data_IF_599984019811
#
_entry.id   IF_599984019811
#
_cell.length_a   1.000
_cell.length_b   1.000
_cell.length_c   1.000
_cell.angle_alpha   90.00
_cell.angle_beta   90.00
_cell.angle_gamma   90.00
#
_symmetry.space_group_name_H-M   'P 1'
#
loop_
_entity.id
_entity.type
_entity.pdbx_description
1 polymer ?
#
# COMPACT_ATOMS: atom_id res chain seq x y z
N UNK A 1 -9.11 12.60 23.97
CA UNK A 1 -9.57 11.09 24.23
C UNK A 1 -9.22 10.34 23.09
N UNK A 2 -8.00 9.50 23.52
CA UNK A 2 -7.28 9.32 22.96
C UNK A 2 -7.24 8.10 21.94
N UNK A 3 -7.23 8.68 20.85
CA UNK A 3 -6.82 7.30 19.51
C UNK A 3 -5.47 6.58 19.99
N UNK A 4 -4.96 6.49 20.68
CA UNK A 4 -4.00 5.96 21.32
C UNK A 4 -4.23 4.63 22.39
N UNK A 5 -4.81 4.82 22.82
CA UNK A 5 -5.75 3.93 23.59
C UNK A 5 -6.11 2.52 23.24
N UNK A 6 -5.93 2.32 21.88
CA UNK A 6 -6.22 0.71 21.41
C UNK A 6 -5.04 -0.33 21.45
N UNK A 7 -5.37 -1.14 22.19
CA UNK A 7 -3.75 -2.17 22.80
C UNK A 7 -2.81 -2.64 21.84
N UNK A 8 -2.28 -1.86 20.58
CA UNK A 8 -1.26 -2.09 20.02
C UNK A 8 -1.00 -0.79 18.94
N UNK A 9 0.48 0.05 19.43
CA UNK A 9 0.62 0.53 18.01
C UNK A 9 1.26 0.14 16.85
N UNK A 10 0.74 0.45 16.11
CA UNK A 10 0.43 0.24 14.35
C UNK A 10 1.82 1.57 13.65
N UNK A 11 2.48 1.40 12.81
CA UNK A 11 3.40 2.36 12.15
C UNK A 11 2.57 2.34 10.78
N UNK A 12 2.35 3.12 10.43
CA UNK A 12 1.53 2.99 8.60
C UNK A 12 2.40 4.10 7.43
N UNK A 13 2.85 3.40 6.13
CA UNK A 13 3.70 4.35 5.40
C UNK A 13 2.53 4.37 3.91
N UNK A 14 3.12 5.12 2.95
CA UNK A 14 2.61 5.10 1.81
C UNK A 14 4.27 5.08 0.94
N UNK A 15 4.94 4.13 0.25
CA UNK A 15 5.99 4.45 0.10
C UNK A 15 5.96 5.97 -1.17
N UNK A 16 4.89 5.46 -1.70
CA UNK A 16 5.25 6.21 -3.29
C UNK A 16 5.10 7.89 -2.59
N UNK A 17 4.79 8.46 -1.22
CA UNK A 17 4.54 9.51 -0.89
C UNK A 17 6.25 10.16 -0.11
N UNK A 18 6.98 8.71 0.31
CA UNK A 18 7.97 8.98 0.75
C UNK A 18 9.71 9.72 0.28
N UNK A 19 9.51 9.02 -1.37
CA UNK A 19 10.40 8.89 -2.38
C UNK A 19 9.54 10.17 -3.04
N UNK A 20 8.86 10.91 -3.07
CA UNK A 20 8.17 11.96 -4.12
C UNK A 20 8.58 11.88 -5.67
N UNK A 21 8.82 10.85 -5.94
CA UNK A 21 9.03 10.02 -7.24
C UNK A 21 8.54 10.93 -8.31
N UNK A 22 7.21 10.91 -8.36
CA UNK A 22 6.62 11.53 -9.50
C UNK A 22 7.94 12.82 -10.14
N UNK A 23 8.72 13.64 -9.40
CA UNK A 23 9.17 14.88 -9.79
C UNK A 23 11.14 14.39 -10.13
N UNK A 24 11.42 13.11 -9.95
CA UNK A 24 13.09 13.32 -9.85
C UNK A 24 12.81 12.33 -10.88
N UNK A 25 13.60 12.53 -11.63
CA UNK A 25 14.33 12.09 -13.17
C UNK A 25 14.99 10.37 -13.06
N UNK A 26 15.02 9.46 -13.31
CA UNK A 26 15.87 8.18 -12.90
C UNK A 26 14.81 7.41 -11.92
N UNK A 27 13.73 6.86 -12.61
CA UNK A 27 12.75 6.06 -11.48
C UNK A 27 13.63 4.64 -10.94
N UNK A 28 14.68 4.08 -10.95
CA UNK A 28 15.42 2.94 -10.21
C UNK A 28 16.37 3.67 -9.12
N UNK A 29 16.81 4.75 -8.98
CA UNK A 29 17.65 5.10 -7.83
C UNK A 29 16.67 5.74 -7.15
N UNK A 30 15.30 6.09 -7.26
CA UNK A 30 14.10 6.78 -6.91
C UNK A 30 13.33 5.72 -5.93
N UNK A 31 13.38 4.34 -6.36
CA UNK A 31 12.39 3.19 -5.81
C UNK A 31 13.18 3.12 -4.56
N UNK A 32 14.70 2.63 -4.84
CA UNK A 32 15.92 2.37 -3.70
C UNK A 32 16.20 3.56 -2.70
N UNK A 33 15.67 4.89 -2.61
CA UNK A 33 15.79 6.02 -1.84
C UNK A 33 14.49 5.98 -1.35
N UNK A 34 13.43 5.60 -1.94
CA UNK A 34 11.93 5.30 -0.95
C UNK A 34 11.81 4.19 -0.05
N UNK A 35 12.68 3.00 -0.71
CA UNK A 35 12.80 1.97 0.26
C UNK A 35 14.22 1.61 1.66
N UNK A 36 14.62 2.70 1.45
CA UNK A 36 15.92 3.41 2.41
C UNK A 36 15.12 3.74 3.27
N UNK A 37 13.84 4.85 2.68
CA UNK A 37 13.37 5.91 3.95
C UNK A 37 12.54 4.75 4.89
N UNK A 38 11.59 4.30 4.06
CA UNK A 38 10.54 3.14 4.36
C UNK A 38 11.45 2.05 5.56
N UNK A 39 12.03 1.80 5.84
CA UNK A 39 13.35 1.20 6.41
C UNK A 39 13.61 2.33 8.10
N UNK A 40 14.28 3.48 7.77
CA UNK A 40 14.25 4.39 8.80
C UNK A 40 12.80 4.44 9.06
N UNK A 41 11.50 4.77 9.03
CA UNK A 41 10.80 5.09 9.69
C UNK A 41 10.61 3.67 10.64
N UNK A 42 10.25 2.66 9.77
CA UNK A 42 9.89 1.47 10.27
C UNK A 42 10.72 1.40 11.86
N UNK A 43 12.29 1.38 11.36
CA UNK A 43 13.03 1.15 13.09
C UNK A 43 12.56 2.82 14.08
N UNK A 44 12.26 3.47 12.94
CA UNK A 44 11.47 4.77 14.40
C UNK A 44 10.45 4.32 14.99
N UNK A 45 9.19 3.81 13.91
CA UNK A 45 7.87 3.53 14.79
C UNK A 45 8.02 1.87 15.65
N UNK A 46 8.93 1.50 15.44
CA UNK A 46 9.40 0.37 16.16
C UNK A 46 9.78 0.89 17.86
N UNK A 47 10.96 1.98 17.72
CA UNK A 47 11.48 3.03 18.84
C UNK A 47 10.64 3.47 19.01
N UNK A 48 9.52 3.68 18.83
CA UNK A 48 8.30 4.32 19.25
C UNK A 48 7.02 3.93 20.15
N UNK A 49 7.37 2.49 19.53
CA UNK A 49 6.84 1.43 20.54
C UNK A 49 5.66 0.74 19.90
N UNK A 50 6.22 0.59 18.21
CA UNK A 50 4.46 0.57 17.44
C UNK A 50 5.20 -1.46 17.39
N UNK A 51 4.26 -2.09 17.39
CA UNK A 51 4.54 -3.61 17.40
C UNK A 51 4.58 -4.28 16.01
N UNK A 52 3.80 -3.54 14.81
CA UNK A 52 3.60 -3.94 13.16
C UNK A 52 3.56 -2.43 12.49
N UNK A 53 4.17 -2.61 11.35
CA UNK A 53 3.92 -1.37 10.67
C UNK A 53 3.32 -2.19 9.16
N UNK A 54 2.11 -1.58 8.57
CA UNK A 54 1.47 -1.46 7.07
C UNK A 54 2.53 -0.40 6.48
N UNK A 55 2.67 -0.82 5.11
CA UNK A 55 3.21 -0.37 4.65
C UNK A 55 2.66 -0.53 2.86
N UNK A 56 2.10 0.87 2.46
CA UNK A 56 1.50 0.77 1.18
C UNK A 56 2.91 0.69 -0.13
N UNK A 57 2.87 -0.21 -0.76
CA UNK A 57 4.15 -0.04 -1.98
C UNK A 57 3.49 0.03 -3.44
N UNK A 58 3.90 0.62 -4.48
CA UNK A 58 4.06 0.37 -5.47
C UNK A 58 4.08 -1.33 -5.97
N UNK A 59 3.37 -2.07 -6.55
CA UNK A 59 3.52 -3.29 -7.20
C UNK A 59 5.05 -3.58 -7.47
N UNK A 60 5.06 -3.04 -8.42
CA UNK A 60 6.66 -2.85 -9.57
C UNK A 60 7.64 -3.30 -8.35
N UNK A 61 7.24 -2.69 -6.86
CA UNK A 61 8.57 -3.01 -6.05
C UNK A 61 9.08 -4.42 -6.01
N UNK A 62 10.29 -4.87 -6.29
CA UNK A 62 10.82 -6.79 -6.41
C UNK A 62 10.99 -6.80 -4.41
N UNK A 63 9.99 -8.21 -4.42
CA UNK A 63 10.37 -8.42 -2.79
C UNK A 63 11.23 -8.98 -2.39
N UNK A 64 12.71 -9.19 -3.22
CA UNK A 64 13.99 -9.69 -2.52
C UNK A 64 15.05 -7.63 -2.85
N UNK A 65 14.62 -6.66 -3.26
CA UNK A 65 14.60 -5.19 -2.80
C UNK A 65 13.97 -5.13 -1.73
N UNK A 66 12.85 -5.66 -1.35
CA UNK A 66 12.08 -5.36 -0.26
C UNK A 66 13.62 -6.03 1.10
N UNK A 67 13.16 -7.32 0.60
CA UNK A 67 14.41 -7.99 1.89
C UNK A 67 15.66 -7.74 2.02
N UNK A 68 16.00 -6.96 0.96
CA UNK A 68 17.85 -6.62 0.99
C UNK A 68 17.66 -5.10 2.03
N UNK A 69 16.41 -4.44 2.14
CA UNK A 69 16.48 -3.43 3.33
C UNK A 69 16.03 -3.58 4.96
N UNK A 70 15.61 -5.23 5.12
CA UNK A 70 14.36 -5.67 6.04
C UNK A 70 14.92 -6.97 6.09
N UNK A 71 16.82 -7.33 6.76
CA UNK A 71 17.45 -8.75 6.82
C UNK A 71 16.58 -9.62 7.29
N UNK A 72 16.06 -8.79 8.67
CA UNK A 72 16.11 -10.02 9.71
C UNK A 72 14.73 -9.40 10.21
N UNK A 73 13.77 -8.68 9.66
CA UNK A 73 12.14 -8.48 10.09
C UNK A 73 11.61 -9.60 8.97
N UNK A 74 10.64 -10.36 10.04
CA UNK A 74 9.33 -10.91 9.12
C UNK A 74 8.78 -10.15 8.46
N UNK A 75 8.71 -9.64 6.85
CA UNK A 75 8.21 -8.92 6.44
C UNK A 75 7.33 -10.01 5.62
N UNK A 76 5.54 -9.86 5.25
CA UNK A 76 4.45 -10.62 4.60
C UNK A 76 3.90 -9.43 3.56
N UNK A 77 4.08 -9.96 2.09
CA UNK A 77 3.48 -9.08 1.55
C UNK A 77 2.19 -9.75 1.24
N UNK A 78 1.04 -8.54 0.72
CA UNK A 78 -0.11 -9.25 0.90
C UNK A 78 -0.96 -7.90 -0.34
N UNK A 79 -0.93 -8.53 -1.53
CA UNK A 79 -2.39 -7.99 -2.46
C UNK A 79 -3.35 -8.02 -2.10
N UNK A 80 -3.88 -7.03 -2.39
CA UNK A 80 -5.57 -6.93 -2.31
C UNK A 80 -5.93 -6.77 -3.67
N UNK A 81 -6.80 -8.01 -3.81
CA UNK A 81 -7.59 -8.00 -5.63
C UNK A 81 -9.07 -7.72 -5.27
N UNK A 82 -9.79 -6.94 -6.36
CA UNK A 82 -10.99 -7.22 -6.15
C UNK A 82 -11.38 -6.34 -7.90
N UNK A 83 -12.63 -7.47 -7.96
CA UNK A 83 -13.38 -7.23 -9.49
C UNK A 83 -12.62 -6.04 -10.07
N UNK A 84 -12.24 -5.70 -11.84
CA UNK A 84 -12.41 -4.59 -12.51
C UNK A 84 -13.49 -3.43 -12.45
N UNK A 85 -14.41 -3.89 -12.14
CA UNK A 85 -15.84 -3.20 -12.36
C UNK A 85 -15.96 -2.31 -10.52
N UNK A 86 -15.33 -3.05 -10.16
CA UNK A 86 -15.30 -2.49 -8.59
C UNK A 86 -13.95 -1.33 -8.49
N UNK A 87 -12.97 -1.88 -9.14
CA UNK A 87 -12.11 -0.49 -9.58
C UNK A 87 -11.97 0.50 -9.57
N UNK A 88 -12.86 0.44 -10.83
CA UNK A 88 -13.37 1.58 -11.81
C UNK A 88 -14.39 2.30 -10.82
N UNK A 89 -15.23 1.65 -10.17
CA UNK A 89 -16.68 2.46 -9.53
C UNK A 89 -15.53 3.05 -8.19
N UNK A 90 -15.06 2.29 -7.65
CA UNK A 90 -14.13 3.25 -6.50
C UNK A 90 -12.94 4.35 -6.84
N UNK A 91 -12.40 4.25 -8.21
CA UNK A 91 -11.69 5.23 -8.82
C UNK A 91 -12.65 6.70 -9.00
N UNK A 92 -13.87 6.38 -9.65
CA UNK A 92 -15.15 7.59 -9.55
C UNK A 92 -15.08 7.78 -8.87
N UNK A 93 -15.46 7.13 -7.27
CA UNK A 93 -16.13 7.59 -6.21
C UNK A 93 -14.98 8.93 -5.67
N UNK A 94 -13.48 8.35 -5.92
CA UNK A 94 -12.47 8.67 -5.34
C UNK A 94 -13.00 10.09 -5.80
N UNK A 95 -13.05 10.23 -7.19
CA UNK A 95 -12.59 11.64 -7.65
C UNK A 95 -13.65 12.40 -6.90
N UNK A 96 -15.22 12.48 -6.53
CA UNK A 96 -15.67 13.29 -5.74
C UNK A 96 -15.70 13.32 -4.18
N UNK A 97 -14.55 12.77 -3.57
CA UNK A 97 -14.09 12.60 -2.16
C UNK A 97 -14.87 11.61 -1.67
N UNK A 98 -15.44 11.01 -2.39
CA UNK A 98 -15.31 9.46 -1.68
C UNK A 98 -14.09 8.95 -0.92
N UNK A 99 -14.77 7.90 -0.27
CA UNK A 99 -13.29 7.26 0.53
C UNK A 99 -12.72 7.84 1.32
N UNK A 100 -11.57 7.67 2.42
CA UNK A 100 -10.88 8.34 3.31
C UNK A 100 -10.20 9.55 2.63
N UNK A 101 -9.83 10.60 3.07
CA UNK A 101 -9.11 11.19 2.87
C UNK A 101 -7.69 10.94 2.91
N UNK A 102 -6.65 11.02 1.87
CA UNK A 102 -5.25 10.78 1.71
C UNK A 102 -4.78 12.01 1.50
N UNK A 103 -3.08 12.75 2.39
CA UNK A 103 -2.77 13.30 1.82
C UNK A 103 -1.87 13.19 0.49
N UNK A 104 -2.17 14.26 -0.90
CA UNK A 104 -1.21 13.52 -2.26
C UNK A 104 -2.52 12.80 -2.71
N UNK A 105 -3.70 12.69 -2.64
CA UNK A 105 -4.60 11.76 -3.14
C UNK A 105 -4.68 12.51 -4.37
N UNK A 106 -4.14 12.29 -5.83
CA UNK A 106 -3.42 12.37 -7.52
C UNK A 106 -5.37 12.47 -7.92
N UNK A 107 -6.78 11.60 -7.09
CA UNK A 107 -7.54 11.03 -7.50
C UNK A 107 -8.85 11.85 -7.27
N UNK A 108 -8.51 12.89 -5.87
CA UNK A 108 -9.61 14.41 -5.95
C UNK A 108 -9.58 15.24 -6.77
N UNK A 109 -10.64 15.50 -7.29
CA UNK A 109 -11.21 16.81 -8.07
C UNK A 109 -10.19 15.76 -9.47
N UNK A 110 -10.03 14.84 -10.31
CA UNK A 110 -9.45 14.45 -11.13
C UNK A 110 -10.86 14.23 -12.32
N UNK A 111 -10.15 13.88 -13.52
CA UNK A 111 -10.91 14.15 -14.72
C UNK A 111 -11.86 12.22 -14.59
N UNK A 112 -12.74 12.06 -15.36
CA UNK A 112 -12.92 10.92 -15.48
C UNK A 112 -12.26 9.88 -16.42
N UNK A 113 -10.96 10.52 -17.41
CA UNK A 113 -10.37 9.62 -18.05
C UNK A 113 -9.08 9.56 -17.29
N UNK A 114 -8.62 10.53 -16.59
CA UNK A 114 -7.78 9.98 -15.04
C UNK A 114 -8.23 8.63 -14.18
N UNK A 115 -8.97 8.97 -13.60
CA UNK A 115 -9.66 7.42 -13.43
C UNK A 115 -9.78 6.48 -13.82
N UNK A 116 -10.23 6.34 -15.16
CA UNK A 116 -10.29 4.97 -16.45
C UNK A 116 -8.87 5.07 -16.65
N UNK A 117 -7.89 5.54 -16.41
CA UNK A 117 -6.56 4.93 -17.01
C UNK A 117 -6.04 4.61 -15.70
N UNK A 118 -6.22 5.43 -14.28
CA UNK A 118 -5.88 4.36 -13.14
C UNK A 118 -6.58 3.03 -13.43
N UNK A 119 -8.01 2.71 -13.50
CA UNK A 119 -8.49 1.84 -13.21
C UNK A 119 -7.86 0.20 -14.50
N UNK A 120 -7.48 1.01 -15.54
CA UNK A 120 -7.19 0.36 -16.51
C UNK A 120 -5.40 -0.19 -16.06
N UNK A 121 -4.65 0.57 -15.44
CA UNK A 121 -3.39 0.05 -14.73
C UNK A 121 -3.72 -0.77 -14.09
N UNK A 122 -4.47 -0.71 -12.62
CA UNK A 122 -5.13 -1.85 -11.71
C UNK A 122 -5.27 -3.06 -12.63
N UNK A 123 -6.36 -3.14 -13.79
CA UNK A 123 -6.53 -4.16 -14.14
C UNK A 123 -5.51 -4.90 -15.02
N UNK A 124 -4.26 -3.77 -15.72
CA UNK A 124 -2.81 -4.85 -16.33
C UNK A 124 -2.36 -5.70 -14.97
N UNK A 125 -1.77 -4.82 -14.04
CA UNK A 125 -1.79 -4.75 -12.98
C UNK A 125 -2.45 -6.48 -12.24
N UNK A 126 -3.24 -6.19 -12.30
CA UNK A 126 -4.09 -7.60 -11.57
C UNK A 126 -3.41 -9.19 -12.30
N UNK A 127 -3.35 -8.58 -13.95
CA UNK A 127 -3.40 -9.86 -14.60
C UNK A 127 -1.92 -10.42 -14.10
N UNK A 128 -0.84 -9.89 -13.40
CA UNK A 128 0.12 -10.36 -13.09
C UNK A 128 0.40 -11.43 -12.24
N UNK A 129 1.12 -12.67 -12.31
CA UNK A 129 0.98 -13.27 -11.64
C UNK A 129 1.52 -13.69 -9.65
N UNK A 130 1.22 -13.74 -8.84
CA UNK A 130 1.64 -13.59 -7.16
C UNK A 130 3.07 -14.11 -7.52
N UNK A 131 4.12 -12.99 -7.08
CA UNK A 131 5.12 -13.27 -6.49
C UNK A 131 5.73 -14.30 -5.57
N UNK A 132 6.70 -14.39 -5.49
CA UNK A 132 7.16 -15.15 -4.54
C UNK A 132 7.30 -14.73 -2.94
N UNK A 133 6.06 -15.33 -2.38
CA UNK A 133 6.08 -15.11 -0.82
C UNK A 133 4.90 -14.26 -0.78
N UNK A 134 4.21 -14.00 -1.95
CA UNK A 134 3.14 -13.09 -2.23
C UNK A 134 1.84 -13.73 -1.57
N UNK A 135 1.09 -13.03 -0.57
CA UNK A 135 -0.59 -13.24 -0.62
C UNK A 135 -1.37 -12.38 -1.28
N UNK A 136 -2.33 -13.33 -2.37
CA UNK A 136 -3.43 -12.59 -2.81
C UNK A 136 -4.70 -12.69 -2.12
N UNK A 137 -5.58 -12.18 -1.35
CA UNK A 137 -6.44 -11.76 -1.22
C UNK A 137 -7.97 -11.14 -1.92
N UNK A 138 -8.73 -11.76 -2.09
CA UNK A 138 -9.63 -11.44 -2.92
C UNK A 138 -10.56 -10.15 -1.83
N UNK A 139 -10.50 -9.21 -1.60
CA UNK A 139 -11.41 -8.60 -0.67
C UNK A 139 -13.35 -7.92 -1.32
N UNK A 140 -13.59 -8.50 -2.25
CA UNK A 140 -14.46 -8.14 -2.35
C UNK A 140 -15.93 -8.56 -1.60
N UNK A 141 -16.92 -7.55 -1.68
CA UNK A 141 -17.79 -7.32 -0.52
C UNK A 141 -17.27 -7.22 0.73
N UNK A 142 -15.89 -7.16 1.27
CA UNK A 142 -15.40 -7.08 2.35
C UNK A 142 -15.31 -5.77 2.78
N UNK A 143 -15.79 -5.25 4.16
CA UNK A 143 -15.87 -3.44 4.88
C UNK A 143 -14.18 -3.70 5.23
N UNK A 144 -13.79 -2.98 5.58
CA UNK A 144 -12.18 -2.13 5.66
C UNK A 144 -11.74 -3.40 7.30
N UNK A 145 -12.88 -3.51 8.28
CA UNK A 145 -12.20 -4.48 9.46
C UNK A 145 -12.23 -5.79 9.31
N UNK A 146 -12.94 -6.00 8.43
CA UNK A 146 -12.52 -7.61 7.77
C UNK A 146 -11.65 -7.69 7.05
N UNK A 147 -11.18 -6.28 6.25
CA UNK A 147 -9.63 -7.07 5.36
C UNK A 147 -8.65 -6.58 6.54
N UNK A 148 -8.61 -5.58 7.29
CA UNK A 148 -7.59 -5.61 8.25
C UNK A 148 -7.55 -7.23 8.90
N UNK A 149 -8.00 -7.49 9.25
CA UNK A 149 -8.62 -9.19 10.11
C UNK A 149 -7.36 -10.11 8.87
N UNK A 150 -8.20 -10.32 7.94
CA UNK A 150 -7.70 -11.07 6.34
C UNK A 150 -6.30 -10.82 6.03
N UNK A 151 -5.70 -9.50 5.91
CA UNK A 151 -4.56 -9.28 6.11
C UNK A 151 -3.61 -9.66 7.32
N UNK A 152 -4.05 -9.65 8.35
CA UNK A 152 -3.68 -10.00 10.03
C UNK A 152 -3.11 -11.16 9.85
N UNK A 153 -4.27 -12.12 9.54
CA UNK A 153 -4.09 -13.49 8.95
C UNK A 153 -3.01 -13.87 8.29
N UNK A 154 -3.32 -13.45 7.42
CA UNK A 154 -1.89 -13.52 5.91
C UNK A 154 -0.41 -13.42 6.22
N UNK A 155 -0.51 -12.26 7.61
CA UNK A 155 0.89 -12.07 7.42
C UNK A 155 1.53 -13.33 8.61
N UNK A 156 0.44 -14.00 9.64
CA UNK A 156 0.78 -14.78 10.30
C UNK A 156 1.06 -16.16 10.35
N UNK A 157 0.83 -16.78 8.96
CA UNK A 157 0.85 -17.94 7.87
C UNK A 157 2.46 -17.95 7.63
#
# INVERSE_FOLDING_TARGET
MDAWGGERRTGFIDAAQLGFLQNLAGAARSAQLALSLVAILVREFAAAGAAECVVVAPLETPPDQVHSVFPSGRVSFVRLDVAPEQILAQALARTRGGGPILAGDDLLGASRETAEAVAATAAEQRSWPPRQGEQVLDVSGSGPGQVAEQIRAAARS
#
